data_IF_654383686345
#
_entry.id   IF_654383686345
#
_cell.length_a   1.000
_cell.length_b   1.000
_cell.length_c   1.000
_cell.angle_alpha   90.00
_cell.angle_beta   90.00
_cell.angle_gamma   90.00
#
_symmetry.space_group_name_H-M   'P 1'
#
loop_
_entity.id
_entity.type
_entity.pdbx_description
1 polymer ?
#
# COMPACT_ATOMS: atom_id res chain seq x y z
N UNK A 1 -29.81 -31.91 -0.26
CA UNK A 1 -28.34 -31.49 0.10
C UNK A 1 -27.33 -32.43 0.52
N UNK A 2 -26.16 -31.88 -0.20
CA UNK A 2 -24.88 -32.52 -0.15
C UNK A 2 -23.80 -31.95 0.22
N UNK A 3 -23.38 -32.58 1.32
CA UNK A 3 -21.90 -31.96 1.73
C UNK A 3 -21.02 -31.91 0.92
N UNK A 4 -20.57 -32.62 -0.46
CA UNK A 4 -19.78 -32.29 -1.31
C UNK A 4 -19.30 -31.01 -1.76
N UNK A 5 -20.18 -29.91 -1.31
CA UNK A 5 -20.26 -28.65 -1.90
C UNK A 5 -19.49 -27.84 -0.70
N UNK A 6 -19.27 -27.88 0.52
CA UNK A 6 -18.44 -27.37 1.52
C UNK A 6 -16.96 -28.27 2.07
N UNK A 7 -16.92 -28.90 1.56
CA UNK A 7 -15.08 -29.55 1.24
C UNK A 7 -14.65 -28.66 0.29
N UNK A 8 -15.15 -28.28 -0.94
CA UNK A 8 -14.15 -27.48 -1.56
C UNK A 8 -13.94 -26.13 -1.41
N UNK A 9 -14.36 -25.57 0.08
CA UNK A 9 -13.95 -24.62 0.66
C UNK A 9 -12.71 -24.59 1.78
N UNK A 10 -12.11 -25.63 2.03
CA UNK A 10 -11.10 -26.02 2.63
C UNK A 10 -9.77 -26.73 1.67
N UNK A 11 -10.17 -27.02 0.59
CA UNK A 11 -8.99 -27.31 -0.45
C UNK A 11 -8.99 -26.66 -1.65
N UNK A 12 -8.65 -25.08 -1.23
CA UNK A 12 -8.58 -24.24 -2.15
C UNK A 12 -6.83 -24.55 -2.27
N UNK A 13 -6.49 -25.42 -2.98
CA UNK A 13 -5.03 -25.57 -3.13
C UNK A 13 -4.89 -24.65 -4.17
N UNK A 14 -4.50 -23.33 -4.01
CA UNK A 14 -4.02 -22.25 -4.46
C UNK A 14 -3.09 -22.80 -6.00
N UNK A 15 -3.93 -22.82 -7.44
CA UNK A 15 -3.77 -22.79 -8.22
C UNK A 15 -2.41 -21.93 -8.61
N UNK A 16 -1.10 -21.70 -7.63
CA UNK A 16 -0.21 -20.35 -7.94
C UNK A 16 -0.34 -20.54 -9.75
N UNK A 17 -0.66 -19.22 -9.53
CA UNK A 17 -0.05 -19.15 -11.46
C UNK A 17 1.72 -19.38 -11.34
N UNK A 18 1.85 -19.51 -12.44
CA UNK A 18 3.32 -19.94 -12.79
C UNK A 18 4.10 -19.25 -11.55
N UNK A 19 4.87 -19.94 -10.40
CA UNK A 19 5.62 -19.09 -9.17
C UNK A 19 6.31 -17.69 -9.99
N UNK A 20 5.46 -16.51 -10.43
CA UNK A 20 6.41 -15.70 -11.13
C UNK A 20 7.70 -14.98 -9.90
N UNK A 21 6.66 -14.92 -8.91
CA UNK A 21 7.66 -14.76 -7.72
C UNK A 21 8.24 -15.77 -6.50
N UNK A 22 8.90 -15.64 -6.09
CA UNK A 22 9.64 -16.15 -4.71
C UNK A 22 8.50 -15.90 -3.64
N UNK A 23 7.76 -17.01 -2.97
CA UNK A 23 6.97 -17.14 -2.08
C UNK A 23 7.03 -16.12 -0.75
N UNK A 24 8.08 -15.83 -0.50
CA UNK A 24 8.37 -14.13 0.10
C UNK A 24 8.09 -13.00 -0.19
N UNK A 25 8.28 -12.94 -1.39
CA UNK A 25 7.96 -11.61 -2.51
C UNK A 25 6.55 -11.01 -2.71
N UNK A 26 5.79 -11.83 -2.85
CA UNK A 26 3.90 -11.58 -3.29
C UNK A 26 3.63 -10.96 -1.56
N UNK A 27 4.09 -12.08 -0.63
CA UNK A 27 3.43 -11.18 0.70
C UNK A 27 3.74 -9.77 1.11
N UNK A 28 5.57 -9.69 0.80
CA UNK A 28 6.42 -8.39 1.14
C UNK A 28 5.85 -7.05 0.50
N UNK A 29 5.40 -7.48 -1.02
CA UNK A 29 5.30 -6.66 -1.83
C UNK A 29 3.57 -5.85 -1.53
N UNK A 30 2.64 -6.95 -1.27
CA UNK A 30 1.52 -6.59 -1.05
C UNK A 30 1.36 -5.34 0.30
N UNK A 31 2.22 -6.10 1.04
CA UNK A 31 2.34 -5.29 2.42
C UNK A 31 2.91 -3.95 2.28
N UNK A 32 3.91 -3.54 1.36
CA UNK A 32 4.51 -2.59 1.60
C UNK A 32 3.24 -1.58 0.69
N UNK A 33 2.92 -1.75 -0.41
CA UNK A 33 1.76 -1.20 -1.10
C UNK A 33 0.79 -0.97 -0.43
N UNK A 34 0.29 -1.64 0.68
CA UNK A 34 -0.96 -1.99 1.41
C UNK A 34 -0.75 -0.97 2.24
N UNK A 35 0.70 -0.29 3.12
CA UNK A 35 0.98 0.83 4.20
C UNK A 35 1.26 1.83 3.21
N UNK A 36 1.40 2.07 1.95
CA UNK A 36 1.45 3.06 1.07
C UNK A 36 -0.20 3.32 0.65
N UNK A 37 -0.41 2.68 0.76
CA UNK A 37 -2.30 2.91 0.17
C UNK A 37 -2.68 3.73 1.41
N UNK A 38 -2.43 2.83 2.43
CA UNK A 38 -3.12 3.78 3.88
C UNK A 38 -2.41 5.20 3.65
N UNK A 39 -1.39 5.38 4.09
CA UNK A 39 -0.46 6.66 4.20
C UNK A 39 -1.42 7.40 3.24
N UNK A 40 -1.38 7.37 1.74
CA UNK A 40 -2.19 8.08 0.68
C UNK A 40 -3.36 8.33 1.69
N UNK A 41 -4.10 7.51 1.84
CA UNK A 41 -5.31 7.27 1.99
C UNK A 41 -5.49 9.03 3.15
N UNK A 42 -5.33 8.39 4.13
CA UNK A 42 -4.50 9.33 5.45
C UNK A 42 -4.75 11.04 4.97
N UNK A 43 -3.59 11.06 4.21
CA UNK A 43 -3.06 12.56 3.60
C UNK A 43 -4.47 12.53 3.05
N UNK A 44 -4.75 12.12 1.86
CA UNK A 44 -5.78 13.34 1.57
C UNK A 44 -7.21 13.15 1.71
N UNK A 45 -7.93 12.10 2.88
CA UNK A 45 -8.72 12.78 4.17
C UNK A 45 -8.58 14.19 4.62
N UNK A 46 -6.90 14.30 5.24
CA UNK A 46 -6.62 15.02 6.06
C UNK A 46 -6.61 16.66 5.09
N UNK A 47 -6.40 16.22 4.32
CA UNK A 47 -6.08 17.64 3.57
C UNK A 47 -7.61 18.15 3.09
N UNK A 48 -8.64 17.28 2.80
CA UNK A 48 -9.95 17.42 2.63
C UNK A 48 -10.39 17.77 4.12
N UNK A 49 -10.06 17.61 4.91
CA UNK A 49 -10.61 18.01 6.33
C UNK A 49 -10.08 19.50 6.69
N UNK A 50 -8.98 20.01 6.05
CA UNK A 50 -8.06 21.44 5.90
C UNK A 50 -8.79 22.23 5.52
N UNK A 51 -9.42 21.69 3.81
CA UNK A 51 -9.89 22.47 3.03
C UNK A 51 -11.25 22.84 3.14
N UNK A 52 -12.16 21.98 4.07
CA UNK A 52 -13.55 22.20 4.12
C UNK A 52 -13.50 22.49 5.76
N UNK A 53 -12.58 22.98 6.58
CA UNK A 53 -12.41 23.74 7.32
C UNK A 53 -13.04 25.65 7.90
N UNK A 54 -13.72 26.14 8.36
CA UNK A 54 -13.56 27.27 8.59
C UNK A 54 -12.58 28.73 8.36
N UNK A 55 -11.37 27.89 8.76
CA UNK A 55 -10.08 28.98 9.10
C UNK A 55 -9.43 29.61 7.84
N UNK A 56 -9.26 30.83 8.12
CA UNK A 56 -8.78 31.21 6.73
C UNK A 56 -7.35 30.61 5.85
N UNK A 57 -8.26 30.94 4.52
CA UNK A 57 -6.93 30.35 3.39
C UNK A 57 -5.56 30.34 3.73
N UNK A 58 -4.89 31.55 4.35
CA UNK A 58 -3.44 31.33 4.73
C UNK A 58 -2.91 30.28 5.68
N UNK A 59 -3.66 30.15 6.19
CA UNK A 59 -3.55 29.14 7.35
C UNK A 59 -3.65 27.67 6.84
N UNK A 60 -4.70 27.84 5.86
CA UNK A 60 -4.98 26.09 5.48
C UNK A 60 -3.80 26.10 4.13
N UNK A 61 -3.54 26.92 3.56
CA UNK A 61 -1.91 26.83 2.71
C UNK A 61 -0.76 26.02 3.60
N UNK A 62 -0.45 26.84 4.95
CA UNK A 62 0.46 26.80 6.10
C UNK A 62 0.08 25.07 6.43
N UNK A 63 -1.05 25.01 6.66
CA UNK A 63 -1.21 23.53 7.25
C UNK A 63 -1.34 22.44 6.03
N UNK A 64 -2.27 22.77 4.90
CA UNK A 64 -1.68 21.92 3.66
C UNK A 64 -0.32 21.43 3.51
N UNK A 65 0.29 22.29 3.45
CA UNK A 65 2.23 22.47 3.33
C UNK A 65 3.33 21.78 4.29
N UNK A 66 2.41 21.77 5.38
CA UNK A 66 2.99 20.65 6.36
C UNK A 66 2.45 19.34 6.93
N UNK A 67 1.50 18.87 6.27
CA UNK A 67 0.75 18.04 5.79
C UNK A 67 1.45 17.60 4.73
N UNK A 68 1.94 18.09 3.66
CA UNK A 68 2.29 17.05 2.74
C UNK A 68 3.92 17.02 2.97
N UNK A 69 5.07 17.78 3.71
CA UNK A 69 6.12 17.36 4.16
C UNK A 69 5.88 16.16 4.86
N UNK A 70 5.11 15.90 5.63
CA UNK A 70 5.15 14.82 6.79
C UNK A 70 4.50 13.73 5.94
N UNK A 71 3.66 13.80 4.94
CA UNK A 71 3.19 12.62 4.02
C UNK A 71 4.29 12.20 3.29
N UNK A 72 5.24 12.94 2.65
CA UNK A 72 6.67 12.50 2.29
C UNK A 72 7.54 11.84 3.05
N UNK A 73 7.45 12.08 4.24
CA UNK A 73 8.57 11.83 5.01
C UNK A 73 8.12 10.51 5.65
N UNK A 74 6.42 10.10 5.50
CA UNK A 74 6.09 8.69 5.98
C UNK A 74 6.33 8.21 5.13
N UNK A 75 5.98 8.48 3.99
CA UNK A 75 6.06 7.79 2.00
C UNK A 75 7.89 7.13 1.95
N UNK A 76 8.90 7.79 2.36
CA UNK A 76 9.76 7.65 1.96
C UNK A 76 10.62 6.40 2.54
N UNK A 77 10.77 5.54 3.41
CA UNK A 77 10.77 4.45 4.08
C UNK A 77 10.16 3.08 2.89
N UNK A 78 8.84 2.97 2.95
CA UNK A 78 8.28 2.30 2.13
C UNK A 78 8.80 2.15 0.48
N UNK A 79 8.63 3.91 0.31
CA UNK A 79 9.40 3.32 -1.71
C UNK A 79 10.92 3.08 -1.36
N UNK A 80 11.73 3.46 -0.41
CA UNK A 80 13.14 2.67 -0.87
C UNK A 80 12.41 1.25 -0.67
N UNK A 81 12.19 0.93 0.08
CA UNK A 81 12.09 -0.96 0.26
C UNK A 81 11.40 -1.44 -0.93
N UNK A 82 10.45 -0.89 -1.70
CA UNK A 82 9.90 -1.18 -2.96
C UNK A 82 10.77 -0.90 -3.68
N UNK A 83 12.14 0.29 -4.01
CA UNK A 83 13.03 0.24 -4.72
C UNK A 83 14.02 -0.94 -5.13
N UNK A 84 14.25 -1.35 -3.51
CA UNK A 84 15.17 -2.44 -3.11
C UNK A 84 14.74 -3.78 -3.74
N UNK A 85 13.47 -3.99 -3.62
CA UNK A 85 11.99 -5.46 -4.02
C UNK A 85 12.56 -5.47 -5.33
N UNK A 86 12.24 -4.42 -6.39
CA UNK A 86 12.23 -4.70 -7.46
C UNK A 86 13.75 -4.70 -8.13
N UNK A 87 15.06 -4.23 -7.32
CA UNK A 87 16.09 -4.81 -7.98
C UNK A 87 16.21 -6.02 -7.63
N UNK A 88 16.27 -6.62 -6.40
CA UNK A 88 15.70 -7.95 -6.51
C UNK A 88 15.34 -8.78 -7.40
N UNK A 89 13.67 -8.66 -7.62
CA UNK A 89 13.26 -9.29 -8.46
C UNK A 89 14.03 -8.93 -10.17
N UNK A 90 14.16 -8.21 -10.53
CA UNK A 90 15.21 -7.69 -11.71
C UNK A 90 16.23 -8.94 -11.66
N UNK A 91 17.37 -8.91 -10.68
CA UNK A 91 18.34 -10.02 -9.89
C UNK A 91 17.56 -11.36 -10.10
N UNK A 92 16.82 -11.41 -9.60
CA UNK A 92 16.34 -12.66 -9.93
C UNK A 92 15.67 -13.42 -10.66
N UNK A 93 14.82 -12.41 -12.16
CA UNK A 93 14.32 -12.59 -13.22
C UNK A 93 15.34 -12.40 -14.54
N UNK A 94 16.35 -11.48 -14.25
CA UNK A 94 17.13 -11.04 -15.57
C UNK A 94 18.25 -12.61 -16.53
#
# INVERSE_FOLDING_TARGET
>A
MSSAMLKRLISGTSRQPPDTYSPDILPLMQSLLGALADIDFEFQKDRETILKSPIEEPLKQRAIATLAKCHRERRDPYVREIDKLERQIQRTFA
#
